data_IF_777309239974
#
_entry.id   IF_777309239974
#
_cell.length_a   1.000
_cell.length_b   1.000
_cell.length_c   1.000
_cell.angle_alpha   90.00
_cell.angle_beta   90.00
_cell.angle_gamma   90.00
#
_symmetry.space_group_name_H-M   'P 1'
#
loop_
_entity.id
_entity.type
_entity.pdbx_description
1 polymer ?
#
# COMPACT_ATOMS: atom_id res chain seq x y z
N UNK A 1 19.27 -3.11 9.48
CA UNK A 1 18.61 -2.13 8.18
C UNK A 1 17.40 -1.86 8.43
N UNK A 2 17.03 -1.09 8.66
CA UNK A 2 15.15 -1.10 8.42
C UNK A 2 14.87 -1.13 7.44
N UNK A 3 13.57 -1.64 6.85
CA UNK A 3 13.31 -2.28 5.42
C UNK A 3 12.03 -1.22 5.84
N UNK A 4 11.95 -0.15 4.40
CA UNK A 4 11.40 0.90 4.56
C UNK A 4 10.38 1.04 3.25
N UNK A 5 9.19 1.28 3.58
CA UNK A 5 8.20 1.22 2.43
C UNK A 5 7.66 2.59 2.20
N UNK A 6 7.28 2.99 1.41
CA UNK A 6 6.38 4.90 1.19
C UNK A 6 5.04 4.03 1.30
N UNK A 7 4.25 4.45 1.73
CA UNK A 7 3.05 4.15 1.97
C UNK A 7 2.27 5.54 1.57
N UNK A 8 1.43 6.23 0.23
CA UNK A 8 0.52 6.86 -0.11
C UNK A 8 -0.91 6.80 0.02
N UNK A 9 -1.63 7.36 1.17
CA UNK A 9 -3.04 7.08 1.59
C UNK A 9 -3.76 8.02 0.57
N UNK A 10 -4.46 7.78 -0.70
CA UNK A 10 -5.08 8.47 -0.79
C UNK A 10 -6.68 8.88 -0.47
N UNK A 11 -7.38 9.93 0.24
CA UNK A 11 -8.09 10.42 0.45
C UNK A 11 -9.82 10.07 -0.34
N UNK A 12 -10.45 9.29 -0.66
CA UNK A 12 -11.51 8.84 -1.39
C UNK A 12 -12.92 8.38 -1.25
N UNK A 13 -14.04 8.33 -1.54
CA UNK A 13 -14.93 7.69 -1.01
C UNK A 13 -14.99 6.90 -2.87
N UNK A 14 -14.42 6.48 -3.73
CA UNK A 14 -14.55 6.37 -5.00
C UNK A 14 -13.20 4.95 -4.96
N UNK A 15 -14.19 3.75 -5.44
CA UNK A 15 -13.03 2.30 -5.11
C UNK A 15 -12.59 1.82 -6.74
N UNK A 16 -12.99 2.75 -7.23
CA UNK A 16 -11.97 2.77 -8.91
C UNK A 16 -11.28 3.83 -8.73
N UNK A 17 -11.29 4.59 -7.89
CA UNK A 17 -10.41 5.50 -8.37
C UNK A 17 -8.84 5.91 -8.96
N UNK A 18 -8.53 6.27 -10.34
CA UNK A 18 -7.42 5.75 -10.46
C UNK A 18 -6.07 6.58 -10.04
N UNK A 19 -5.15 6.04 -9.21
CA UNK A 19 -3.41 6.50 -8.83
C UNK A 19 -2.68 6.04 -9.79
N UNK A 20 -1.84 7.64 -9.68
CA UNK A 20 -1.02 7.16 -11.04
C UNK A 20 -0.30 5.45 -10.74
N UNK A 21 0.49 5.07 -11.69
CA UNK A 21 1.29 3.69 -11.40
C UNK A 21 2.45 3.28 -10.66
N UNK A 22 2.53 2.57 -10.30
CA UNK A 22 3.65 2.38 -9.13
C UNK A 22 4.79 2.64 -9.37
N UNK A 23 5.51 3.83 -9.00
CA UNK A 23 6.63 4.44 -9.17
C UNK A 23 7.60 3.88 -7.62
N UNK A 24 8.83 3.47 -7.94
CA UNK A 24 10.09 3.62 -6.76
C UNK A 24 10.62 5.02 -6.63
N UNK A 25 10.49 5.09 -5.24
CA UNK A 25 11.16 6.18 -4.61
C UNK A 25 12.66 6.08 -4.43
N UNK A 26 13.37 6.84 -5.08
CA UNK A 26 15.17 6.55 -4.35
C UNK A 26 15.21 7.73 -3.43
N UNK A 27 15.50 6.52 -2.03
CA UNK A 27 16.19 7.87 -1.07
C UNK A 27 17.74 7.33 -0.85
N UNK A 28 18.67 8.17 -0.89
CA UNK A 28 20.02 7.50 -0.81
C UNK A 28 20.68 6.53 -1.16
N UNK A 29 20.29 6.18 -1.98
CA UNK A 29 21.09 5.32 -3.31
C UNK A 29 20.11 3.79 -3.31
N UNK A 30 18.64 4.07 -2.23
CA UNK A 30 18.29 2.60 -2.12
C UNK A 30 17.18 2.71 -2.53
N UNK A 31 16.47 1.53 -3.46
CA UNK A 31 15.11 2.09 -4.30
C UNK A 31 13.97 1.56 -2.71
N UNK A 32 13.14 2.52 -2.47
CA UNK A 32 11.83 2.26 -1.66
C UNK A 32 10.97 1.94 -2.16
N UNK A 33 10.15 0.72 -2.59
CA UNK A 33 8.54 0.41 -2.80
C UNK A 33 7.75 1.65 -2.62
N UNK A 34 7.40 2.23 -3.48
CA UNK A 34 5.77 2.72 -3.20
C UNK A 34 4.75 2.38 -3.35
N UNK A 35 3.78 2.16 -2.25
CA UNK A 35 2.69 1.71 -2.38
C UNK A 35 1.53 2.38 -2.02
N UNK A 36 0.27 2.62 -3.18
CA UNK A 36 -0.77 3.42 -3.38
C UNK A 36 -1.97 2.69 -2.31
N UNK A 37 -2.69 2.90 -1.41
CA UNK A 37 -3.97 2.60 -0.56
C UNK A 37 -4.81 3.81 -0.83
N UNK A 38 -6.28 3.28 -0.85
CA UNK A 38 -7.04 4.51 -0.96
C UNK A 38 -7.47 4.14 0.64
N UNK A 39 -8.03 5.50 0.93
CA UNK A 39 -8.97 5.75 2.08
C UNK A 39 -10.23 6.68 2.35
N UNK A 40 -10.91 6.43 3.47
CA UNK A 40 -11.94 7.25 3.74
C UNK A 40 -12.06 7.07 5.10
N UNK A 41 -12.30 8.45 5.84
CA UNK A 41 -12.29 8.54 7.31
C UNK A 41 -13.12 7.94 8.20
N UNK A 42 -14.44 7.44 7.53
CA UNK A 42 -15.92 6.99 7.90
C UNK A 42 -15.79 5.40 7.57
N UNK A 43 -14.66 4.83 6.35
CA UNK A 43 -14.61 3.57 5.94
C UNK A 43 -13.13 2.66 6.50
N UNK A 44 -12.16 3.76 6.97
CA UNK A 44 -11.21 3.21 7.11
C UNK A 44 -10.27 2.77 5.82
N UNK A 45 -9.96 1.91 5.71
CA UNK A 45 -9.45 1.40 3.98
C UNK A 45 -10.22 0.68 3.19
N UNK A 46 -10.66 1.17 2.18
CA UNK A 46 -11.51 0.88 0.97
C UNK A 46 -11.64 -0.96 0.63
N UNK A 47 -12.48 -1.42 0.91
CA UNK A 47 -12.73 -2.65 0.17
C UNK A 47 -12.80 -2.61 -1.53
N UNK A 48 -11.18 -2.70 -1.98
CA UNK A 48 -11.14 -2.74 -3.07
C UNK A 48 -9.77 -3.94 -3.69
N UNK A 49 -9.69 -3.86 -5.18
CA UNK A 49 -8.53 -4.47 -5.54
C UNK A 49 -7.13 -4.15 -5.41
N UNK A 50 -7.33 -2.35 -5.32
CA UNK A 50 -6.09 -1.63 -5.36
C UNK A 50 -5.73 -2.12 -3.90
N UNK A 51 -6.33 -1.95 -2.91
CA UNK A 51 -6.24 -2.07 -1.61
C UNK A 51 -5.50 -3.35 -0.93
N UNK A 52 -5.80 -5.02 -1.57
CA UNK A 52 -5.55 -5.79 -1.81
C UNK A 52 -4.22 -6.08 -2.30
N UNK A 53 -3.90 -5.41 -3.28
CA UNK A 53 -2.64 -5.37 -3.88
C UNK A 53 -1.77 -5.10 -3.03
N UNK A 54 -1.54 -3.60 -2.50
CA UNK A 54 -1.43 -2.45 -1.70
C UNK A 54 -0.58 -3.73 -0.22
N UNK A 55 -1.98 -4.17 0.26
CA UNK A 55 -1.10 -5.48 1.33
C UNK A 55 -0.73 -6.23 0.66
N UNK A 56 -0.88 -6.94 0.12
CA UNK A 56 0.08 -8.52 -0.75
C UNK A 56 1.26 -7.40 -0.85
N UNK A 57 1.85 -6.13 -1.54
CA UNK A 57 2.96 -5.96 -1.71
C UNK A 57 3.60 -5.61 0.21
N UNK A 58 3.05 -5.17 0.81
CA UNK A 58 3.84 -4.83 1.60
C UNK A 58 4.05 -6.08 2.61
N UNK A 59 3.46 -7.06 2.83
CA UNK A 59 3.43 -8.34 3.18
C UNK A 59 4.45 -9.21 2.56
N UNK A 60 4.96 -8.88 1.38
CA UNK A 60 5.96 -9.62 0.60
C UNK A 60 7.42 -9.01 0.85
N UNK A 61 7.52 -7.55 0.77
CA UNK A 61 8.20 -6.85 1.32
C UNK A 61 8.73 -7.24 2.93
N UNK A 62 7.83 -6.92 3.38
CA UNK A 62 8.51 -7.26 5.10
C UNK A 62 8.64 -8.31 5.33
N UNK A 63 8.18 -9.57 4.77
CA UNK A 63 7.87 -10.77 5.23
C UNK A 63 6.90 -11.30 5.97
N UNK A 64 5.73 -10.46 6.22
CA UNK A 64 5.01 -10.82 7.19
C UNK A 64 3.61 -12.13 6.46
N UNK A 65 4.01 -13.11 7.42
CA UNK A 65 2.96 -14.50 6.55
C UNK A 65 1.32 -13.74 7.09
N UNK A 66 0.70 -13.98 6.47
CA UNK A 66 -0.83 -14.12 6.47
C UNK A 66 -0.95 -14.76 7.75
N UNK A 67 -1.77 -14.16 8.98
CA UNK A 67 -2.68 -14.23 10.03
C UNK A 67 -3.83 -15.11 9.97
N UNK A 68 -3.48 -16.61 10.14
CA UNK A 68 -4.82 -17.52 9.63
C UNK A 68 -5.55 -16.59 11.34
N UNK A 69 -6.34 -15.21 10.50
CA UNK A 69 -7.77 -14.64 12.03
C UNK A 69 -8.84 -15.85 11.75
N UNK A 70 -9.04 -16.51 12.56
CA UNK A 70 -9.98 -17.44 12.49
C UNK A 70 -11.39 -17.03 12.67
#
# INVERSE_FOLDING_TARGET
MAEVILVAMHHTHNTEYVVPPKRQHSYDGKEIPVVHCLFHETKGLLKCQRNKDCIKTIRKEMGIKKSHVL
#
